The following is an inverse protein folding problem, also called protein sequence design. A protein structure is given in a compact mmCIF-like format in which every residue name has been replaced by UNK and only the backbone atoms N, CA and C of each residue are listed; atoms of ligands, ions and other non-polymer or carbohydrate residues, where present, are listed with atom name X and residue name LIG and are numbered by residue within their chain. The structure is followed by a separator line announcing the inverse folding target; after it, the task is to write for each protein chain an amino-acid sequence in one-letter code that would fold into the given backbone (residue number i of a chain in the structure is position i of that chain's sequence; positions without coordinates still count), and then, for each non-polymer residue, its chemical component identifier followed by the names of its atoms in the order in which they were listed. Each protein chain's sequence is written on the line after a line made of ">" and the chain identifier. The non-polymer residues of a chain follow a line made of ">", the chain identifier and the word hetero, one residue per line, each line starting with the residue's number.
data_IF_221908427090
#
_entry.id   IF_221908427090
#
_cell.length_a   1.000
_cell.length_b   1.000
_cell.length_c   1.000
_cell.angle_alpha   90.00
_cell.angle_beta   90.00
_cell.angle_gamma   90.00
#
_symmetry.space_group_name_H-M   'P 1'
#
loop_
_entity.id
_entity.type
_entity.pdbx_description
1 polymer ?
#
# COMPACT_ATOMS: atom_id res chain seq x y z
N UNK A 1 -26.38 23.05 -33.44
CA UNK A 1 -27.20 22.14 -32.65
C UNK A 1 -26.41 20.55 -32.49
N UNK A 2 -26.42 20.48 -33.55
CA UNK A 2 -25.39 18.77 -33.86
C UNK A 2 -23.70 18.92 -32.84
N UNK A 3 -23.17 19.82 -32.48
CA UNK A 3 -21.97 19.58 -31.72
C UNK A 3 -22.53 19.65 -30.28
N UNK A 4 -23.87 20.11 -29.88
CA UNK A 4 -23.71 20.25 -28.27
C UNK A 4 -24.99 18.55 -28.25
N UNK A 5 -25.26 18.01 -29.35
CA UNK A 5 -25.67 16.75 -29.16
C UNK A 5 -24.75 15.48 -29.32
N UNK A 6 -23.86 16.24 -29.87
CA UNK A 6 -22.45 15.01 -29.59
C UNK A 6 -21.80 14.96 -28.29
N UNK A 7 -21.18 15.96 -27.85
CA UNK A 7 -21.08 16.50 -26.34
C UNK A 7 -22.02 16.13 -25.64
N UNK A 8 -23.28 16.08 -25.50
CA UNK A 8 -24.20 15.18 -24.34
C UNK A 8 -24.10 13.76 -24.56
N UNK A 9 -23.62 13.33 -26.17
CA UNK A 9 -23.60 11.54 -26.03
C UNK A 9 -22.11 11.21 -25.92
N UNK A 10 -21.40 12.01 -25.77
CA UNK A 10 -19.96 11.29 -25.15
C UNK A 10 -19.84 11.71 -23.61
N UNK A 11 -20.82 12.97 -22.82
CA UNK A 11 -20.81 13.14 -21.71
C UNK A 11 -21.46 11.75 -20.95
N UNK A 12 -22.94 10.88 -21.63
CA UNK A 12 -23.62 10.12 -21.12
C UNK A 12 -22.69 8.79 -21.34
N UNK A 13 -22.03 8.62 -22.79
CA UNK A 13 -21.22 7.14 -22.74
C UNK A 13 -19.82 7.11 -21.41
N UNK A 14 -19.08 8.23 -21.17
CA UNK A 14 -18.31 8.37 -20.14
C UNK A 14 -18.88 8.07 -18.70
N UNK A 15 -20.08 8.76 -18.60
CA UNK A 15 -20.92 7.96 -17.08
C UNK A 15 -21.39 6.84 -17.02
N UNK A 16 -21.58 6.43 -18.23
CA UNK A 16 -22.31 4.46 -18.68
C UNK A 16 -20.81 3.77 -18.45
N UNK A 17 -19.81 4.24 -18.68
CA UNK A 17 -18.75 3.11 -18.25
C UNK A 17 -17.76 3.56 -17.19
N UNK A 18 -17.65 4.71 -16.44
CA UNK A 18 -17.35 5.32 -15.51
C UNK A 18 -18.52 4.41 -14.23
N UNK A 19 -19.92 3.94 -14.03
CA UNK A 19 -20.56 3.32 -13.50
C UNK A 19 -20.80 1.92 -13.37
N UNK A 20 -20.30 1.49 -14.68
CA UNK A 20 -20.16 -0.21 -14.54
C UNK A 20 -18.42 -0.55 -14.10
N UNK A 21 -17.40 0.19 -14.01
CA UNK A 21 -16.45 0.45 -13.61
C UNK A 21 -16.46 0.45 -11.85
N UNK A 22 -17.22 1.70 -11.65
CA UNK A 22 -17.76 1.87 -10.19
C UNK A 22 -18.07 0.94 -9.72
N UNK A 23 -18.94 -0.17 -10.22
CA UNK A 23 -19.55 -1.67 -9.89
C UNK A 23 -18.45 -2.31 -9.12
N UNK A 24 -17.55 -2.50 -10.37
CA UNK A 24 -16.60 -3.51 -9.99
C UNK A 24 -15.69 -2.84 -8.57
N UNK A 25 -15.00 -1.80 -8.66
CA UNK A 25 -14.65 -1.21 -8.03
C UNK A 25 -15.18 -1.68 -6.63
N UNK A 26 -16.52 -1.32 -6.30
CA UNK A 26 -17.52 -1.71 -4.94
C UNK A 26 -17.58 -2.71 -4.65
N UNK A 27 -17.63 -4.08 -5.21
CA UNK A 27 -16.84 -5.44 -5.30
C UNK A 27 -15.87 -5.67 -5.08
N UNK A 28 -14.92 -5.28 -5.44
CA UNK A 28 -13.49 -5.16 -4.95
C UNK A 28 -12.78 -4.80 -3.83
N UNK A 29 -13.98 -3.84 -3.20
CA UNK A 29 -13.28 -3.37 -2.11
C UNK A 29 -13.92 -3.94 -0.89
N UNK A 30 -15.28 -4.24 -0.88
CA UNK A 30 -15.86 -5.29 -0.16
C UNK A 30 -15.24 -6.77 -0.08
N UNK A 31 -14.53 -7.18 -1.26
CA UNK A 31 -14.11 -8.60 -1.31
C UNK A 31 -12.92 -8.39 -0.69
N UNK A 32 -12.16 -6.84 -0.22
CA UNK A 32 -10.70 -6.93 0.34
C UNK A 32 -11.28 -6.41 1.71
N UNK A 33 -12.33 -6.19 2.05
CA UNK A 33 -13.24 -5.60 3.34
C UNK A 33 -12.85 -6.76 4.35
N UNK A 34 -13.41 -7.86 3.29
CA UNK A 34 -14.23 -9.31 4.15
C UNK A 34 -12.64 -9.66 4.66
N UNK A 35 -11.25 -9.66 3.66
CA UNK A 35 -10.24 -10.30 4.40
C UNK A 35 -10.22 -9.50 5.44
N UNK A 36 -10.46 -7.94 6.26
CA UNK A 36 -10.29 -7.49 7.24
C UNK A 36 -11.22 -7.45 8.07
N UNK A 37 -12.46 -8.74 8.14
CA UNK A 37 -13.46 -8.56 8.93
C UNK A 37 -14.31 -7.19 8.74
N UNK A 38 -14.03 -6.35 7.68
CA UNK A 38 -14.52 -5.28 7.51
C UNK A 38 -14.18 -3.90 8.34
N UNK A 39 -12.80 -4.19 9.02
CA UNK A 39 -12.33 -3.34 9.60
C UNK A 39 -11.44 -2.11 8.77
N UNK A 40 -10.35 -1.94 8.05
CA UNK A 40 -9.51 -1.00 7.60
C UNK A 40 -8.81 -1.46 6.37
N UNK A 41 -8.84 -0.76 5.29
CA UNK A 41 -8.52 -1.42 4.34
C UNK A 41 -7.37 0.13 3.76
N UNK A 42 -6.29 -0.21 3.97
CA UNK A 42 -5.35 1.61 3.61
C UNK A 42 -4.55 1.22 2.19
N UNK A 43 -5.23 2.06 1.38
CA UNK A 43 -4.80 2.46 -0.24
C UNK A 43 -3.82 3.61 -0.04
N UNK A 44 -2.90 2.81 -0.87
CA UNK A 44 -1.20 3.57 -1.11
C UNK A 44 -1.38 3.69 -2.08
N UNK A 45 -1.48 5.16 -2.89
CA UNK A 45 -0.69 5.48 -4.31
C UNK A 45 0.55 5.86 -4.77
N UNK A 46 1.18 5.29 -5.03
CA UNK A 46 2.76 5.54 -5.99
C UNK A 46 2.97 6.18 -7.31
N UNK A 47 1.80 6.16 -7.68
CA UNK A 47 1.79 6.82 -9.49
C UNK A 47 1.68 8.56 -8.97
N UNK A 48 2.10 8.71 -10.14
CA UNK A 48 2.56 10.52 -10.24
C UNK A 48 1.82 11.00 -10.01
N UNK A 49 1.55 12.00 -9.62
CA UNK A 49 0.54 12.85 -9.93
C UNK A 49 0.61 13.94 -11.05
N UNK A 50 1.55 13.62 -12.12
CA UNK A 50 2.06 14.44 -13.11
C UNK A 50 1.82 13.82 -13.94
N UNK A 51 1.65 13.57 -15.39
CA UNK A 51 1.84 13.29 -16.64
C UNK A 51 0.61 12.25 -17.05
N UNK A 52 0.83 11.42 -17.86
CA UNK A 52 -0.24 10.29 -18.84
C UNK A 52 -0.71 9.55 -17.93
N UNK A 53 -0.36 9.13 -16.76
CA UNK A 53 -0.86 7.99 -15.30
C UNK A 53 -1.76 8.75 -14.83
N UNK A 54 -1.62 10.40 -15.12
CA UNK A 54 -2.50 10.97 -13.43
C UNK A 54 -4.08 10.82 -13.70
N UNK A 55 -4.30 10.62 -15.48
CA UNK A 55 -5.82 9.89 -15.32
C UNK A 55 -6.71 9.14 -15.02
N UNK A 56 -5.75 7.92 -14.52
CA UNK A 56 -5.69 6.79 -13.62
C UNK A 56 -6.11 7.36 -12.31
N UNK A 57 -5.39 8.20 -11.42
CA UNK A 57 -4.87 7.99 -10.08
C UNK A 57 -6.30 9.12 -10.06
N UNK A 58 -6.60 9.94 -10.83
CA UNK A 58 -8.39 10.84 -11.21
C UNK A 58 -9.15 9.78 -11.01
N UNK A 59 -9.16 8.87 -12.15
CA UNK A 59 -10.38 8.30 -12.25
C UNK A 59 -10.19 7.52 -10.69
N UNK A 60 -8.97 7.08 -10.06
CA UNK A 60 -9.46 5.93 -9.18
C UNK A 60 -9.77 6.79 -8.12
N UNK A 61 -9.54 8.12 -8.13
CA UNK A 61 -9.52 8.84 -6.58
C UNK A 61 -11.46 9.37 -6.72
N UNK A 62 -11.75 9.52 -8.24
CA UNK A 62 -13.20 10.03 -8.11
C UNK A 62 -14.17 8.20 -7.76
N UNK A 63 -13.85 7.07 -7.87
CA UNK A 63 -14.04 6.04 -7.54
C UNK A 63 -14.07 6.13 -5.84
N UNK A 64 -13.04 6.24 -4.91
CA UNK A 64 -12.83 6.71 -3.65
C UNK A 64 -13.87 6.98 -3.15
N UNK A 65 -14.34 8.28 -3.62
CA UNK A 65 -14.61 9.67 -3.27
C UNK A 65 -16.30 9.10 -3.63
N UNK A 66 -16.43 8.53 -4.72
CA UNK A 66 -18.11 8.17 -4.45
C UNK A 66 -18.11 7.19 -3.62
N UNK A 67 -17.04 6.50 -3.48
CA UNK A 67 -17.81 4.87 -2.37
C UNK A 67 -17.99 5.67 -0.77
N UNK A 68 -16.91 6.28 -0.69
CA UNK A 68 -17.08 7.27 0.58
C UNK A 68 -17.50 6.79 1.92
N UNK A 69 -16.33 5.46 2.46
CA UNK A 69 -16.48 5.10 3.68
C UNK A 69 -15.35 5.09 4.61
N UNK A 70 -15.61 4.94 5.46
CA UNK A 70 -15.24 5.28 6.60
C UNK A 70 -13.82 4.20 7.07
N UNK A 71 -14.18 3.07 6.48
CA UNK A 71 -13.23 1.84 6.14
C UNK A 71 -12.21 2.05 5.04
N UNK A 72 -12.28 2.71 4.60
CA UNK A 72 -11.49 2.91 3.33
C UNK A 72 -10.70 4.02 3.97
N UNK A 73 -9.16 4.07 4.00
CA UNK A 73 -8.33 5.35 4.22
C UNK A 73 -6.78 5.49 2.61
N UNK A 74 -6.92 6.05 1.82
CA UNK A 74 -6.65 6.85 0.71
C UNK A 74 -5.48 7.94 0.59
N UNK A 75 -4.49 7.34 0.41
CA UNK A 75 -3.28 8.28 0.24
C UNK A 75 -2.39 8.27 -1.17
N UNK A 76 -2.12 9.37 -1.13
CA UNK A 76 -1.44 9.47 -2.66
C UNK A 76 0.48 9.90 -2.22
N UNK A 77 1.58 8.90 -2.79
CA UNK A 77 2.32 9.51 -2.70
C UNK A 77 3.69 9.60 -3.90
N UNK A 78 3.80 11.04 -4.14
CA UNK A 78 4.77 10.95 -5.11
C UNK A 78 6.65 10.26 -4.71
N UNK A 79 6.19 9.19 -5.81
CA UNK A 79 7.89 8.58 -5.33
C UNK A 79 8.64 9.00 -6.17
N UNK A 80 8.59 9.98 -7.30
CA UNK A 80 9.60 10.43 -8.13
C UNK A 80 10.60 11.86 -7.77
N UNK A 81 9.30 12.62 -7.37
CA UNK A 81 9.95 13.76 -6.46
C UNK A 81 10.49 13.25 -5.78
N UNK A 82 10.14 12.61 -4.63
CA UNK A 82 10.86 12.34 -2.92
C UNK A 82 12.06 11.11 -3.46
N UNK A 83 12.17 10.20 -4.09
CA UNK A 83 13.14 9.17 -4.38
C UNK A 83 14.40 9.57 -5.31
N UNK A 84 14.67 11.28 -6.07
CA UNK A 84 15.72 11.62 -6.58
C UNK A 84 16.79 11.26 -5.71
N UNK A 85 17.83 10.46 -6.05
CA UNK A 85 19.14 10.39 -5.69
C UNK A 85 19.19 8.84 -4.29
N UNK A 86 18.51 8.05 -4.52
CA UNK A 86 18.81 6.96 -3.61
C UNK A 86 18.24 7.46 -2.26
N UNK A 87 17.81 8.46 -1.97
CA UNK A 87 17.43 8.70 -0.39
C UNK A 87 16.24 7.90 0.29
N UNK A 88 16.49 7.26 0.75
CA UNK A 88 15.74 6.69 1.97
C UNK A 88 14.39 7.78 2.98
N UNK A 89 14.94 8.69 2.74
CA UNK A 89 14.73 10.06 3.65
C UNK A 89 13.12 9.86 3.28
N UNK A 90 12.55 9.53 1.78
CA UNK A 90 11.33 10.11 1.80
C UNK A 90 9.96 8.58 2.27
N UNK A 91 10.69 7.62 1.97
CA UNK A 91 9.82 6.68 2.31
C UNK A 91 9.39 6.57 3.88
N UNK A 92 10.51 7.09 4.79
CA UNK A 92 10.23 7.99 6.10
C UNK A 92 9.32 8.66 6.56
N UNK A 93 9.29 9.41 5.40
CA UNK A 93 7.86 10.82 5.40
C UNK A 93 6.68 9.66 5.66
N UNK A 94 6.19 9.18 4.54
CA UNK A 94 4.76 8.03 4.17
C UNK A 94 5.21 7.45 6.14
N UNK A 95 5.56 6.82 5.86
CA UNK A 95 5.89 5.67 7.34
C UNK A 95 5.43 6.79 8.79
N UNK A 96 6.01 8.30 9.03
CA UNK A 96 5.73 9.18 10.03
C UNK A 96 4.17 9.54 9.62
N UNK A 97 3.85 9.74 8.17
CA UNK A 97 2.17 9.82 8.20
C UNK A 97 0.99 8.63 8.31
N UNK A 98 1.54 7.74 8.42
CA UNK A 98 1.23 6.45 8.96
C UNK A 98 1.02 6.53 10.27
N UNK A 99 2.28 6.19 10.79
CA UNK A 99 2.26 6.50 12.30
C UNK A 99 1.19 7.57 13.05
N UNK A 100 1.34 8.90 12.61
CA UNK A 100 1.14 10.12 13.12
C UNK A 100 -0.87 9.87 12.70
N UNK A 101 -1.29 8.81 12.08
CA UNK A 101 -2.47 8.88 11.68
C UNK A 101 -2.87 7.47 12.46
N UNK A 102 -2.04 6.93 13.78
CA UNK A 102 -2.31 5.72 14.39
C UNK A 102 -2.41 4.38 13.57
N UNK A 103 -2.18 4.35 12.16
CA UNK A 103 -2.45 3.20 11.42
C UNK A 103 -1.96 2.19 12.03
N UNK A 104 -0.21 2.10 12.29
CA UNK A 104 0.38 1.10 12.45
C UNK A 104 -0.01 0.05 14.28
N UNK A 105 -0.66 1.17 14.92
CA UNK A 105 -1.55 0.72 16.25
C UNK A 105 -2.54 0.21 16.03
N UNK A 106 -3.68 0.36 15.04
CA UNK A 106 -5.22 -0.22 14.89
C UNK A 106 -4.60 -1.13 14.01
N UNK A 107 -3.87 -1.09 13.18
CA UNK A 107 -3.98 -2.16 11.78
C UNK A 107 -3.98 -3.56 12.85
N UNK A 108 -3.34 -3.68 13.92
CA UNK A 108 -3.51 -5.12 14.83
C UNK A 108 -2.24 -5.73 13.97
N UNK A 109 -1.67 -7.34 14.21
CA UNK A 109 -1.40 -8.44 13.63
C UNK A 109 -2.10 -9.26 14.54
N UNK A 110 -1.31 -10.42 13.66
CA UNK A 110 -2.10 -11.83 14.48
C UNK A 110 -0.83 -12.44 15.35
N UNK A 111 -1.17 -12.17 16.43
CA UNK A 111 -0.89 -13.45 17.76
C UNK A 111 -1.21 -13.80 17.79
N UNK A 112 -0.54 -15.48 18.09
CA UNK A 112 -1.25 -16.74 18.40
C UNK A 112 -0.57 -17.13 19.75
N UNK A 113 -0.71 -17.46 20.82
CA UNK A 113 0.30 -18.13 22.06
C UNK A 113 -0.08 -19.86 21.38
N UNK A 114 0.67 -20.95 21.01
CA UNK A 114 0.63 -21.82 20.20
C UNK A 114 1.01 -22.64 21.46
N UNK A 115 1.48 -22.59 23.05
CA UNK A 115 1.15 -23.50 23.79
C UNK A 115 -0.42 -23.59 24.48
N UNK A 116 -0.89 -22.25 24.82
CA UNK A 116 -2.45 -22.35 25.13
C UNK A 116 -3.46 -22.80 23.93
N UNK A 117 -2.90 -22.83 22.51
CA UNK A 117 -3.27 -22.85 21.24
C UNK A 117 -4.92 -21.42 21.20
N UNK A 118 -4.22 -20.32 21.46
CA UNK A 118 -5.00 -19.16 21.88
C UNK A 118 -4.74 -17.82 20.78
N UNK A 119 -5.66 -17.51 20.25
CA UNK A 119 -5.44 -16.19 19.70
C UNK A 119 -5.57 -15.07 20.31
N UNK A 120 -4.15 -14.19 20.69
CA UNK A 120 -4.31 -13.12 21.21
C UNK A 120 -4.26 -11.96 20.54
N UNK A 121 -4.29 -12.03 19.30
CA UNK A 121 -4.90 -10.30 18.43
C UNK A 121 -4.79 -11.20 16.82
N UNK A 122 -6.54 -10.20 16.10
CA UNK A 122 -5.96 -10.45 14.74
C UNK A 122 -5.74 -9.40 14.09
N UNK A 123 -5.20 -9.61 13.02
CA UNK A 123 -5.09 -8.39 11.99
C UNK A 123 -6.05 -8.07 12.02
N UNK A 124 -6.20 -6.56 11.96
CA UNK A 124 -7.31 -5.80 11.35
C UNK A 124 -7.43 -5.44 10.26
N UNK A 125 -6.27 -4.85 9.64
CA UNK A 125 -6.14 -3.71 8.58
C UNK A 125 -5.45 -4.50 7.87
N UNK A 126 -5.19 -3.49 6.41
CA UNK A 126 -4.34 -4.53 5.15
C UNK A 126 -4.11 -3.03 3.80
N UNK A 127 -2.82 -3.12 3.66
CA UNK A 127 -2.67 -2.29 3.14
C UNK A 127 -2.33 -2.86 2.03
N UNK A 128 -3.00 -1.67 0.32
CA UNK A 128 -3.04 -1.87 -0.43
C UNK A 128 -2.24 -1.10 -1.13
N UNK A 129 -0.80 -1.58 -2.06
CA UNK A 129 0.01 -0.63 -2.61
C UNK A 129 -0.10 -0.75 -4.04
N UNK A 130 -0.38 0.60 -4.88
CA UNK A 130 -0.29 0.30 -6.24
C UNK A 130 1.27 1.41 -6.59
N UNK A 131 1.62 0.76 -7.88
CA UNK A 131 2.21 1.40 -8.46
C UNK A 131 1.94 1.34 -10.08
N UNK A 132 1.42 2.47 -10.92
CA UNK A 132 1.71 2.29 -12.36
C UNK A 132 3.44 1.97 -13.09
N UNK A 133 3.50 0.49 -13.53
CA UNK A 133 4.37 0.10 -14.09
C UNK A 133 5.88 0.16 -13.12
N UNK A 134 6.09 -0.27 -12.04
CA UNK A 134 6.99 -0.90 -11.52
C UNK A 134 6.60 -1.62 -9.87
N UNK A 135 7.25 -2.60 -10.16
CA UNK A 135 7.56 -3.72 -8.74
C UNK A 135 8.24 -3.39 -8.03
N UNK A 136 9.45 -2.79 -8.27
CA UNK A 136 10.19 -2.14 -7.56
C UNK A 136 9.62 -0.95 -6.53
N UNK A 137 9.10 0.20 -6.54
CA UNK A 137 8.52 0.79 -5.55
C UNK A 137 7.65 0.27 -4.73
N UNK A 138 6.69 -0.17 -5.02
CA UNK A 138 5.45 -1.03 -4.08
C UNK A 138 6.47 -2.13 -2.92
N UNK A 139 7.43 -3.09 -3.99
CA UNK A 139 8.26 -4.11 -2.74
C UNK A 139 9.15 -2.86 -1.81
N UNK A 140 9.44 -1.53 -1.74
CA UNK A 140 10.02 -0.63 -1.27
C UNK A 140 9.27 -0.59 -0.01
N UNK A 141 8.24 0.22 -0.42
CA UNK A 141 6.91 0.28 0.52
C UNK A 141 6.39 -0.70 1.52
N UNK A 142 6.50 -1.74 0.70
CA UNK A 142 5.63 -2.93 1.14
C UNK A 142 7.36 -3.06 2.44
N UNK A 143 8.19 -3.58 2.29
CA UNK A 143 9.15 -4.02 3.10
C UNK A 143 9.59 -2.77 4.26
N UNK A 144 9.31 -1.38 3.64
CA UNK A 144 9.22 -0.26 4.81
C UNK A 144 8.21 -0.53 6.04
N UNK A 145 6.92 -0.56 5.04
CA UNK A 145 5.87 -1.19 6.04
C UNK A 145 6.06 -1.97 7.23
N UNK A 146 6.58 -3.41 6.85
CA UNK A 146 6.82 -4.67 6.85
C UNK A 146 8.07 -4.29 8.31
N UNK A 147 9.35 -3.95 7.91
CA UNK A 147 10.27 -3.68 8.73
C UNK A 147 9.64 -2.78 10.33
N UNK A 148 8.55 -1.73 9.97
CA UNK A 148 8.04 -0.94 11.38
C UNK A 148 7.49 -1.96 11.79
N UNK A 149 6.44 -2.78 11.85
CA UNK A 149 5.66 -4.02 12.48
C UNK A 149 6.55 -4.92 12.57
N UNK A 150 7.84 -5.34 12.21
CA UNK A 150 8.12 -6.19 12.66
C UNK A 150 9.27 -5.59 13.90
N UNK A 151 9.66 -4.31 13.56
CA UNK A 151 10.34 -3.48 15.04
C UNK A 151 8.67 -3.22 16.42
N UNK A 152 8.04 -3.22 16.03
CA UNK A 152 6.49 -2.96 17.13
C UNK A 152 6.57 -4.15 17.57
N UNK A 153 6.36 -5.60 16.56
CA UNK A 153 6.22 -7.01 17.17
C UNK A 153 7.48 -7.03 18.04
N UNK A 154 8.91 -7.45 17.74
CA UNK A 154 9.74 -7.53 18.58
C UNK A 154 9.96 -6.73 20.08
N UNK A 155 9.54 -5.56 19.86
CA UNK A 155 9.28 -4.48 21.12
C UNK A 155 8.08 -4.87 22.07
N UNK A 156 7.21 -5.54 21.54
CA UNK A 156 6.38 -6.29 22.17
C UNK A 156 6.52 -7.86 23.40
N UNK A 157 7.34 -7.90 22.58
CA UNK A 157 7.96 -9.49 23.45
C UNK A 157 9.57 -8.95 23.92
N UNK A 158 9.99 -7.72 24.14
CA UNK A 158 11.40 -7.21 24.75
C UNK A 158 12.15 -8.29 24.43
N UNK A 159 12.41 -7.86 23.12
CA UNK A 159 13.80 -8.32 22.50
C UNK A 159 14.45 -7.08 21.65
N UNK A 160 13.57 -6.47 21.40
CA UNK A 160 13.98 -4.77 21.43
C UNK A 160 13.39 -3.82 22.29
N UNK A 161 14.94 -2.92 22.64
CA UNK A 161 14.37 -2.00 23.44
C UNK A 161 13.93 -0.86 22.85
N UNK A 162 12.78 0.13 24.02
CA UNK A 162 12.41 0.98 23.53
C UNK A 162 12.79 2.28 23.49
N UNK A 163 14.44 2.33 23.53
CA UNK A 163 15.09 3.56 23.37
C UNK A 163 16.33 3.22 22.62
N UNK A 164 16.56 1.91 21.90
CA UNK A 164 16.68 1.63 20.85
C UNK A 164 16.60 1.85 19.30
N UNK A 165 17.80 2.62 18.67
CA UNK A 165 17.30 2.26 17.38
C UNK A 165 17.11 1.70 15.97
N UNK A 166 16.21 0.92 16.41
CA UNK A 166 15.67 -0.06 15.43
C UNK A 166 16.34 -1.76 15.15
N UNK A 167 16.14 -2.25 14.41
CA UNK A 167 16.71 -3.89 14.13
C UNK A 167 18.37 -3.09 14.11
N UNK A 168 19.26 -4.38 15.10
CA UNK A 168 20.93 -3.92 14.70
C UNK A 168 21.00 -4.54 13.66
N UNK A 169 22.28 -4.48 12.98
CA UNK A 169 23.18 -4.69 11.73
C UNK A 169 22.45 -5.69 11.08
N UNK A 170 22.91 -7.17 12.00
CA UNK A 170 22.67 -8.42 11.47
C UNK A 170 21.43 -8.54 10.98
N UNK A 171 20.15 -8.19 11.86
CA UNK A 171 18.84 -8.87 11.81
C UNK A 171 18.50 -7.91 10.51
N UNK A 172 19.08 -6.31 10.15
CA UNK A 172 18.65 -5.54 9.48
C UNK A 172 19.47 -6.26 7.93
N UNK A 173 20.41 -6.92 7.84
CA UNK A 173 20.75 -7.52 6.71
C UNK A 173 19.80 -8.65 6.34
N UNK A 174 19.61 -9.59 7.30
CA UNK A 174 18.67 -10.61 7.30
C UNK A 174 17.35 -10.08 6.33
N UNK A 175 16.55 -9.20 7.42
CA UNK A 175 15.33 -8.85 6.59
C UNK A 175 16.19 -7.80 4.86
N UNK A 176 16.93 -7.16 4.77
CA UNK A 176 17.29 -6.48 3.45
C UNK A 176 17.43 -7.75 2.58
N UNK A 177 18.14 -8.74 2.65
CA UNK A 177 18.33 -9.81 1.93
C UNK A 177 16.82 -10.60 1.72
N UNK A 178 16.06 -10.92 2.74
CA UNK A 178 14.85 -11.84 2.45
C UNK A 178 13.85 -10.76 1.46
N UNK A 179 13.62 -9.37 1.68
CA UNK A 179 12.86 -8.54 0.41
C UNK A 179 13.58 -8.15 -0.37
N UNK A 180 15.10 -8.51 -0.69
CA UNK A 180 15.35 -8.28 -1.97
C UNK A 180 15.27 -9.66 -2.93
N UNK A 181 15.26 -10.84 -2.17
CA UNK A 181 15.00 -11.82 -2.94
C UNK A 181 13.12 -12.15 -3.12
N UNK A 182 12.43 -11.36 -2.18
CA UNK A 182 10.87 -11.55 -2.83
C UNK A 182 10.89 -10.51 -3.50
N UNK A 183 11.22 -9.33 -3.82
CA UNK A 183 11.79 -8.54 -5.03
C UNK A 183 11.68 -9.24 -6.44
N UNK A 184 13.00 -10.16 -6.60
CA UNK A 184 13.52 -10.97 -7.28
C UNK A 184 12.10 -12.25 -7.92
N UNK A 185 11.69 -12.01 -7.05
CA UNK A 185 11.09 -13.96 -7.27
C UNK A 185 9.29 -13.58 -7.63
N UNK A 186 8.77 -11.96 -7.17
CA UNK A 186 8.01 -11.30 -7.97
C UNK A 186 8.51 -10.49 -9.71
N UNK A 187 9.30 -10.56 -9.23
CA UNK A 187 9.80 -10.10 -10.78
C UNK A 187 9.97 -10.64 -11.97
N UNK A 188 10.48 -11.68 -11.37
CA UNK A 188 10.39 -13.05 -12.63
C UNK A 188 9.30 -13.26 -12.95
N UNK A 189 8.02 -13.45 -11.88
CA UNK A 189 6.76 -14.04 -12.27
C UNK A 189 6.05 -13.16 -13.01
N UNK A 190 6.48 -11.51 -13.50
CA UNK A 190 5.72 -10.47 -13.80
C UNK A 190 6.61 -10.50 -15.57
N UNK A 191 7.77 -10.22 -15.02
CA UNK A 191 8.88 -9.84 -16.68
C UNK A 191 9.57 -10.91 -16.50
N UNK A 192 10.03 -11.74 -16.03
CA UNK A 192 10.90 -13.15 -16.55
C UNK A 192 11.98 -12.17 -16.47
N UNK A 193 12.49 -11.39 -15.71
CA UNK A 193 13.87 -11.13 -15.22
C UNK A 193 14.16 -10.37 -13.94
N UNK A 194 15.03 -10.74 -12.87
CA UNK A 194 14.83 -9.72 -11.82
C UNK A 194 14.86 -8.82 -11.27
N UNK A 195 15.08 -7.84 -10.35
CA UNK A 195 14.30 -7.17 -9.91
C UNK A 195 15.39 -5.85 -10.07
N UNK A 196 15.38 -4.49 -10.80
CA UNK A 196 16.03 -3.67 -11.29
C UNK A 196 16.99 -2.88 -10.26
N UNK A 197 16.42 -2.63 -8.90
CA UNK A 197 16.85 -2.50 -7.98
C UNK A 197 17.21 -3.70 -6.51
N UNK A 198 18.32 -3.74 -6.31
CA UNK A 198 18.86 -4.99 -5.58
C UNK A 198 19.20 -4.31 -4.31
N UNK A 199 18.75 -3.19 -3.84
CA UNK A 199 19.66 -2.37 -2.67
C UNK A 199 18.01 -1.78 -2.08
N UNK A 200 17.56 -2.60 -1.08
CA UNK A 200 16.68 -2.11 0.10
C UNK A 200 17.41 -1.90 1.18
#
# INVERSE_FOLDING_TARGET
>A
MQASTNLLREEKEKNIYFNESHDAFVKHIESELLTTKGNQLILISLVDEWGKENILNDTFFEHITKYNSPQLSYITFDFHEYCKGLQFGNVLTLLQLLDKNNIFREMHFCWINTEKNIVLSDQTSLFRINCVDCLDRTNVVQAAIAKTILEIMLKKISLLDLDEGGLNDHARNIFQTMWADNGDAISRQYAGTDAMKNNL
#
